data_IF_601491035115
#
_entry.id   IF_601491035115
#
_cell.length_a   1.000
_cell.length_b   1.000
_cell.length_c   1.000
_cell.angle_alpha   90.00
_cell.angle_beta   90.00
_cell.angle_gamma   90.00
#
_symmetry.space_group_name_H-M   'P 1'
#
loop_
_entity.id
_entity.type
_entity.pdbx_description
1 polymer ?
#
# COMPACT_ATOMS: atom_id res chain seq x y z
N UNK A 1 53.58 -40.35 12.77
CA UNK A 1 54.93 -40.73 13.47
C UNK A 1 55.72 -39.79 12.38
N UNK A 2 56.88 -38.57 13.06
CA UNK A 2 57.36 -37.68 12.42
C UNK A 2 58.31 -38.01 12.11
N UNK A 3 59.58 -37.29 11.31
CA UNK A 3 60.25 -37.43 10.27
C UNK A 3 61.46 -37.82 11.16
N UNK A 4 61.91 -37.36 12.52
CA UNK A 4 62.70 -37.77 13.52
C UNK A 4 62.41 -39.06 14.48
N UNK A 5 61.39 -39.70 13.65
CA UNK A 5 60.96 -41.06 14.29
C UNK A 5 60.22 -40.77 15.77
N UNK A 6 59.75 -39.75 15.97
CA UNK A 6 59.04 -40.19 17.17
C UNK A 6 57.01 -40.21 16.67
N UNK A 7 56.77 -41.02 17.85
CA UNK A 7 55.55 -41.19 17.50
C UNK A 7 54.73 -40.30 19.23
N UNK A 8 54.14 -39.86 18.67
CA UNK A 8 52.88 -39.60 19.67
C UNK A 8 51.52 -40.55 19.88
N UNK A 9 51.24 -40.69 20.94
CA UNK A 9 50.16 -41.91 21.21
C UNK A 9 48.87 -40.79 21.87
N UNK A 10 47.76 -41.70 21.46
CA UNK A 10 46.54 -40.98 21.70
C UNK A 10 46.53 -40.07 22.77
N UNK A 11 47.35 -39.97 24.43
CA UNK A 11 47.19 -39.18 25.29
C UNK A 11 48.24 -38.28 24.97
N UNK A 12 49.16 -38.30 24.48
CA UNK A 12 50.77 -37.69 24.47
C UNK A 12 50.05 -36.28 22.92
N UNK A 13 49.27 -37.08 22.06
CA UNK A 13 48.38 -35.64 21.24
C UNK A 13 47.53 -34.88 21.71
N UNK A 14 46.73 -35.67 23.00
CA UNK A 14 45.78 -35.01 23.45
C UNK A 14 46.26 -34.00 24.57
N UNK A 15 47.18 -34.17 25.05
CA UNK A 15 48.24 -33.33 25.84
C UNK A 15 49.05 -32.34 25.23
N UNK A 16 49.18 -32.17 23.69
CA UNK A 16 49.91 -31.34 23.16
C UNK A 16 48.38 -30.65 22.27
N UNK A 17 47.66 -30.97 22.42
CA UNK A 17 46.54 -30.09 21.71
C UNK A 17 46.04 -29.22 22.76
N UNK A 18 47.01 -27.66 22.34
CA UNK A 18 47.10 -26.80 23.01
C UNK A 18 45.20 -26.26 22.21
N UNK A 19 44.22 -25.91 23.20
CA UNK A 19 43.18 -25.25 22.59
C UNK A 19 43.77 -23.96 22.57
N UNK A 20 44.24 -23.40 21.08
CA UNK A 20 44.41 -22.12 20.34
C UNK A 20 43.01 -21.57 20.31
N UNK A 21 42.26 -20.85 21.25
CA UNK A 21 41.22 -20.18 20.59
C UNK A 21 42.01 -19.74 19.82
N UNK A 22 40.62 -20.39 18.61
CA UNK A 22 40.55 -20.09 16.95
C UNK A 22 41.25 -18.80 17.26
N UNK A 23 41.49 -18.25 15.91
CA UNK A 23 41.62 -16.98 15.38
C UNK A 23 40.15 -16.08 15.78
N UNK A 24 40.19 -15.26 16.13
CA UNK A 24 39.26 -14.37 16.05
C UNK A 24 38.85 -14.01 14.79
N UNK A 25 38.13 -14.70 14.01
CA UNK A 25 37.68 -13.54 12.36
C UNK A 25 38.84 -14.37 11.24
N UNK A 26 38.24 -15.96 11.33
CA UNK A 26 39.24 -16.31 10.05
C UNK A 26 37.89 -16.14 8.30
N UNK A 27 39.18 -16.46 7.45
CA UNK A 27 38.34 -17.01 6.48
C UNK A 27 38.31 -18.13 6.22
N UNK A 28 37.65 -19.01 5.57
CA UNK A 28 37.87 -20.52 5.02
C UNK A 28 36.74 -20.45 3.58
N UNK A 29 37.73 -21.46 2.89
CA UNK A 29 37.37 -21.67 1.30
C UNK A 29 37.47 -23.06 0.89
N UNK A 30 35.92 -23.52 0.60
CA UNK A 30 35.95 -25.17 0.26
C UNK A 30 36.13 -24.95 -1.53
N UNK A 31 36.28 -26.03 -1.49
CA UNK A 31 36.63 -26.61 -3.03
C UNK A 31 35.48 -26.85 -4.02
N UNK A 32 35.26 -28.33 -5.00
CA UNK A 32 34.05 -28.10 -5.44
C UNK A 32 33.53 -29.73 -5.38
N UNK A 33 33.13 -29.96 -3.88
CA UNK A 33 32.79 -31.15 -3.40
C UNK A 33 32.24 -30.96 -1.97
N UNK A 34 31.22 -31.62 -1.57
CA UNK A 34 30.22 -31.13 -0.55
C UNK A 34 31.35 -31.08 1.29
N UNK A 35 31.60 -29.80 1.43
CA UNK A 35 32.16 -29.74 2.42
C UNK A 35 31.33 -29.20 3.89
N UNK A 36 32.13 -29.13 4.98
CA UNK A 36 31.60 -28.79 6.04
C UNK A 36 32.42 -27.47 6.97
N UNK A 37 32.32 -26.67 6.78
CA UNK A 37 33.06 -25.25 6.95
C UNK A 37 32.59 -24.63 8.58
N UNK A 38 33.25 -24.49 9.53
CA UNK A 38 32.79 -23.99 11.03
C UNK A 38 33.76 -22.78 11.00
N UNK A 39 33.25 -21.59 11.67
CA UNK A 39 34.11 -20.56 11.72
C UNK A 39 34.66 -20.71 13.32
N UNK A 40 33.48 -20.69 14.02
CA UNK A 40 33.94 -20.85 15.43
C UNK A 40 33.48 -19.37 16.28
N UNK A 41 34.60 -18.83 16.80
CA UNK A 41 34.36 -17.41 17.32
C UNK A 41 35.02 -16.43 16.66
N UNK A 42 34.32 -15.42 16.58
CA UNK A 42 34.53 -13.71 16.00
C UNK A 42 34.05 -13.70 15.07
N UNK A 43 34.28 -13.14 14.14
CA UNK A 43 33.50 -12.67 13.07
C UNK A 43 33.69 -13.17 11.52
N UNK A 44 33.44 -14.27 11.25
CA UNK A 44 34.12 -15.17 10.20
C UNK A 44 33.73 -14.96 8.56
N UNK A 45 34.68 -15.66 7.64
CA UNK A 45 33.94 -15.26 6.07
C UNK A 45 34.24 -16.46 6.10
N UNK A 46 33.34 -17.67 5.00
CA UNK A 46 33.12 -18.99 4.76
C UNK A 46 32.56 -18.86 3.47
N UNK A 47 33.54 -19.54 2.35
CA UNK A 47 33.25 -19.73 1.04
C UNK A 47 32.93 -20.72 0.46
N UNK A 48 31.99 -21.45 0.43
CA UNK A 48 31.73 -23.24 0.17
C UNK A 48 32.17 -23.43 -0.96
N UNK A 49 31.96 -22.65 -2.10
CA UNK A 49 32.28 -23.41 -3.62
C UNK A 49 31.49 -23.77 -4.10
N UNK A 50 31.89 -24.93 -4.54
CA UNK A 50 30.60 -25.85 -5.66
C UNK A 50 30.57 -26.98 -4.54
N UNK A 51 29.66 -27.72 -4.63
CA UNK A 51 29.29 -29.06 -3.79
C UNK A 51 27.95 -28.44 -3.03
N UNK A 52 27.27 -29.45 -2.34
CA UNK A 52 26.65 -29.73 -1.32
C UNK A 52 27.16 -29.15 0.36
N UNK A 53 27.46 -27.89 0.42
CA UNK A 53 28.18 -27.25 1.82
C UNK A 53 27.34 -26.99 2.90
N UNK A 54 28.00 -27.27 3.72
CA UNK A 54 27.83 -27.04 5.70
C UNK A 54 28.14 -25.95 5.85
N UNK A 55 27.70 -24.54 6.15
CA UNK A 55 28.59 -23.47 6.70
C UNK A 55 27.67 -23.22 7.48
N UNK A 56 28.82 -23.10 8.96
CA UNK A 56 28.35 -23.02 10.27
C UNK A 56 29.42 -21.67 10.70
N UNK A 57 28.73 -20.31 10.73
CA UNK A 57 29.86 -19.47 11.55
C UNK A 57 29.67 -19.23 12.62
N UNK A 58 28.92 -19.39 13.62
CA UNK A 58 29.18 -19.80 15.42
C UNK A 58 29.13 -18.29 15.81
N UNK A 59 29.74 -18.13 16.62
CA UNK A 59 29.36 -16.83 17.82
C UNK A 59 29.91 -15.51 16.93
N UNK A 60 29.39 -14.49 16.32
CA UNK A 60 30.31 -13.29 16.30
C UNK A 60 29.32 -12.60 14.57
N UNK A 61 29.88 -11.39 13.49
CA UNK A 61 29.14 -11.38 12.44
C UNK A 61 29.60 -11.97 11.27
N UNK A 62 28.96 -13.02 10.91
CA UNK A 62 29.81 -13.86 9.81
C UNK A 62 29.62 -13.19 8.51
N UNK A 63 30.26 -13.91 7.42
CA UNK A 63 29.84 -13.56 6.12
C UNK A 63 29.97 -14.93 5.42
N UNK A 64 28.67 -15.65 5.37
CA UNK A 64 28.88 -16.89 4.36
C UNK A 64 27.77 -17.00 2.99
N UNK A 65 28.92 -17.47 2.39
CA UNK A 65 28.81 -18.05 0.84
C UNK A 65 28.68 -19.28 0.66
N UNK A 66 27.44 -19.77 0.12
CA UNK A 66 27.47 -20.91 -0.30
C UNK A 66 27.87 -21.33 -1.80
N UNK A 67 27.85 -20.60 -2.35
CA UNK A 67 28.08 -20.81 -4.26
C UNK A 67 27.48 -21.17 -4.89
N UNK A 68 27.71 -22.35 -5.17
CA UNK A 68 26.95 -23.41 -6.09
C UNK A 68 27.05 -24.51 -5.56
N UNK A 69 25.33 -25.09 -5.30
CA UNK A 69 25.08 -26.19 -5.36
C UNK A 69 23.84 -25.92 -4.18
N UNK A 70 23.71 -27.21 -3.32
CA UNK A 70 22.32 -27.12 -2.34
C UNK A 70 23.19 -27.24 -1.09
N UNK A 71 23.12 -25.74 -0.77
CA UNK A 71 23.71 -25.69 0.52
C UNK A 71 23.19 -25.11 1.69
N UNK A 72 23.57 -25.17 2.89
CA UNK A 72 23.28 -25.76 4.40
C UNK A 72 23.96 -24.29 4.62
N UNK A 73 23.64 -22.73 5.14
CA UNK A 73 23.95 -22.26 5.89
C UNK A 73 23.08 -21.68 7.27
N UNK A 74 24.19 -21.79 8.43
CA UNK A 74 23.60 -21.41 9.43
C UNK A 74 24.76 -20.22 10.17
N UNK A 75 23.95 -19.05 10.39
CA UNK A 75 24.80 -17.63 10.50
C UNK A 75 25.80 -17.93 12.09
N UNK A 76 24.62 -19.13 13.25
CA UNK A 76 25.21 -18.73 14.96
C UNK A 76 24.18 -17.86 15.18
N UNK A 77 25.68 -17.18 15.70
CA UNK A 77 24.57 -15.75 17.11
C UNK A 77 25.58 -14.77 16.87
N UNK A 78 24.62 -13.56 16.22
CA UNK A 78 25.25 -12.45 16.26
C UNK A 78 24.58 -11.79 14.82
N UNK A 79 25.28 -10.91 14.11
CA UNK A 79 24.49 -10.07 13.11
C UNK A 79 25.40 -10.28 11.62
N UNK A 80 24.47 -11.68 11.07
CA UNK A 80 25.21 -12.09 9.68
C UNK A 80 24.62 -11.86 8.40
N UNK A 81 25.90 -12.16 7.04
CA UNK A 81 25.07 -12.13 5.93
C UNK A 81 25.36 -13.48 5.32
N UNK A 82 24.27 -14.14 4.91
CA UNK A 82 23.97 -15.28 4.06
C UNK A 82 23.70 -14.73 2.37
N UNK A 83 24.29 -16.00 2.28
CA UNK A 83 24.38 -15.95 0.55
C UNK A 83 24.19 -17.23 -0.14
N UNK A 84 22.95 -18.16 -0.42
CA UNK A 84 23.04 -19.61 -0.88
C UNK A 84 24.22 -19.11 -2.27
N UNK A 85 23.35 -18.41 -3.08
CA UNK A 85 24.04 -18.55 -4.48
C UNK A 85 23.10 -19.61 -5.56
N UNK A 86 24.01 -20.34 -6.04
CA UNK A 86 23.28 -21.13 -7.62
C UNK A 86 22.76 -22.53 -6.39
N UNK A 87 21.41 -22.31 -6.23
CA UNK A 87 21.39 -24.13 -6.22
C UNK A 87 19.90 -24.11 -5.47
N UNK A 88 19.17 -25.27 -4.63
CA UNK A 88 18.37 -24.89 -3.78
C UNK A 88 19.13 -24.58 -2.54
N UNK A 89 18.97 -23.57 -1.60
CA UNK A 89 19.72 -23.82 -0.03
C UNK A 89 18.88 -23.63 0.97
N UNK A 90 19.48 -24.17 1.97
CA UNK A 90 18.20 -23.82 3.37
C UNK A 90 19.49 -23.28 4.24
N UNK A 91 18.39 -22.21 4.56
CA UNK A 91 18.84 -20.99 5.98
C UNK A 91 18.41 -21.28 6.77
N UNK A 92 19.65 -21.31 7.75
CA UNK A 92 18.79 -21.85 8.85
C UNK A 92 18.85 -20.62 10.10
N UNK A 93 17.75 -20.23 11.04
CA UNK A 93 16.98 -19.23 11.84
C UNK A 93 16.33 -19.70 12.89
N UNK A 94 17.07 -19.14 13.83
CA UNK A 94 16.33 -19.48 15.22
C UNK A 94 16.46 -18.48 16.77
N UNK A 95 16.07 -18.94 17.94
CA UNK A 95 15.98 -17.87 18.60
C UNK A 95 17.74 -18.15 19.53
N UNK A 96 17.86 -16.57 19.72
CA UNK A 96 19.22 -15.78 19.97
C UNK A 96 20.54 -16.09 18.41
N UNK A 97 19.85 -15.97 17.13
CA UNK A 97 20.77 -15.80 16.15
C UNK A 97 21.01 -14.24 16.09
N UNK A 98 20.44 -13.78 16.54
CA UNK A 98 20.17 -12.47 16.28
C UNK A 98 19.45 -11.49 15.20
N UNK A 99 20.41 -10.79 14.35
CA UNK A 99 19.80 -10.05 13.29
C UNK A 99 20.58 -10.03 11.77
N UNK A 100 19.73 -11.56 11.30
CA UNK A 100 20.95 -11.53 10.47
C UNK A 100 20.08 -11.05 8.70
N UNK A 101 20.67 -11.72 7.98
CA UNK A 101 20.44 -11.25 6.54
C UNK A 101 20.22 -12.14 5.57
N UNK A 102 19.37 -11.85 4.54
CA UNK A 102 19.42 -13.68 3.23
C UNK A 102 19.45 -11.91 2.31
N UNK A 103 20.80 -12.86 1.39
CA UNK A 103 20.34 -12.47 -0.06
C UNK A 103 20.24 -13.97 -1.12
N UNK A 104 19.35 -14.24 -1.90
CA UNK A 104 19.25 -15.20 -2.02
C UNK A 104 18.82 -15.06 -3.73
N UNK A 105 20.59 -14.73 -4.76
CA UNK A 105 19.83 -14.19 -6.25
C UNK A 105 19.94 -15.85 -7.22
N UNK A 106 19.64 -16.29 -7.33
CA UNK A 106 19.30 -17.60 -8.39
C UNK A 106 18.45 -17.39 -9.13
N UNK A 107 19.01 -17.27 -10.82
CA UNK A 107 17.84 -17.44 -11.68
C UNK A 107 17.80 -18.70 -12.67
N UNK A 108 17.64 -19.82 -11.84
CA UNK A 108 18.10 -21.27 -12.36
C UNK A 108 16.42 -21.50 -11.99
N UNK A 109 15.92 -21.82 -13.19
CA UNK A 109 14.06 -22.51 -12.76
C UNK A 109 13.86 -23.54 -12.04
N UNK A 110 13.10 -23.14 -11.21
CA UNK A 110 12.68 -24.34 -10.39
C UNK A 110 13.30 -24.51 -9.26
N UNK A 111 14.30 -23.56 -8.46
CA UNK A 111 14.93 -23.74 -7.26
C UNK A 111 13.70 -23.61 -6.42
N UNK A 112 14.24 -23.68 -5.17
CA UNK A 112 13.46 -24.29 -3.82
C UNK A 112 13.89 -24.02 -2.69
N UNK A 113 14.57 -22.80 -2.76
CA UNK A 113 15.35 -22.27 -1.17
C UNK A 113 14.42 -22.07 -0.31
N UNK A 114 14.94 -22.58 0.85
CA UNK A 114 13.95 -22.63 1.88
C UNK A 114 14.91 -21.47 3.17
N UNK A 115 14.20 -20.71 3.95
CA UNK A 115 14.03 -20.82 5.65
C UNK A 115 13.96 -21.56 6.67
N UNK A 116 14.80 -22.40 7.29
CA UNK A 116 13.90 -23.87 8.43
C UNK A 116 14.75 -23.10 9.92
N UNK A 117 13.30 -22.78 9.92
CA UNK A 117 13.36 -23.13 11.90
C UNK A 117 13.53 -24.07 12.60
N UNK A 118 14.41 -24.04 13.58
CA UNK A 118 14.27 -25.09 14.25
C UNK A 118 14.05 -25.36 14.93
N UNK A 119 13.87 -26.48 16.16
CA UNK A 119 12.82 -27.11 17.50
C UNK A 119 12.89 -25.64 18.16
N UNK A 120 11.42 -25.68 18.48
CA UNK A 120 11.75 -24.59 19.51
C UNK A 120 10.93 -23.06 19.07
N UNK A 121 11.29 -22.88 17.79
CA UNK A 121 10.25 -21.76 16.93
C UNK A 121 8.65 -22.24 16.76
N UNK A 122 7.70 -21.36 17.41
CA UNK A 122 6.68 -22.35 16.38
C UNK A 122 6.56 -20.84 15.58
N UNK A 123 5.28 -21.59 14.26
CA UNK A 123 4.75 -20.75 13.56
C UNK A 123 4.04 -19.34 14.05
N UNK A 124 3.69 -19.66 15.15
CA UNK A 124 2.85 -18.39 16.20
C UNK A 124 4.04 -17.11 17.14
N UNK A 125 4.80 -17.86 17.01
CA UNK A 125 6.26 -16.97 17.62
C UNK A 125 7.04 -16.27 16.16
N UNK A 126 6.49 -16.30 15.29
CA UNK A 126 7.12 -15.38 14.07
C UNK A 126 6.41 -14.84 13.35
N UNK A 127 6.66 -13.14 13.82
CA UNK A 127 5.88 -12.07 13.17
C UNK A 127 6.89 -11.96 11.78
N UNK A 128 5.47 -11.37 10.64
CA UNK A 128 5.84 -11.30 9.17
C UNK A 128 5.72 -10.01 9.05
N UNK A 129 6.59 -8.87 8.49
CA UNK A 129 6.84 -7.95 8.15
C UNK A 129 7.35 -7.50 6.61
N UNK A 130 7.00 -6.58 5.90
CA UNK A 130 7.57 -6.33 4.56
C UNK A 130 7.52 -4.24 4.85
N UNK A 131 8.76 -4.60 4.01
CA UNK A 131 9.22 -2.83 4.39
C UNK A 131 9.80 -2.66 2.93
N UNK A 132 9.34 -2.22 2.38
CA UNK A 132 9.47 -1.41 0.36
C UNK A 132 9.85 -3.42 0.03
N UNK A 133 10.76 -3.42 -0.22
CA UNK A 133 10.54 -4.98 -1.17
C UNK A 133 11.75 -6.21 -0.39
N UNK A 134 11.77 -5.91 0.69
CA UNK A 134 12.34 -6.81 2.32
C UNK A 134 11.27 -7.45 2.71
N UNK A 135 11.71 -8.54 3.17
CA UNK A 135 10.43 -9.15 4.03
C UNK A 135 11.59 -9.73 5.49
N UNK A 136 10.90 -8.99 6.59
CA UNK A 136 11.59 -9.31 7.67
C UNK A 136 10.49 -10.95 8.27
N UNK A 137 10.98 -11.60 9.34
CA UNK A 137 10.28 -12.60 9.73
C UNK A 137 11.68 -11.64 11.70
N UNK A 138 10.50 -11.69 12.40
CA UNK A 138 10.29 -11.23 13.82
C UNK A 138 10.27 -12.36 15.13
N UNK A 139 11.53 -13.34 15.68
CA UNK A 139 10.84 -13.81 16.44
C UNK A 139 10.85 -13.52 18.00
N UNK A 140 9.78 -13.54 18.50
CA UNK A 140 9.44 -13.23 19.96
C UNK A 140 8.85 -11.60 19.98
N UNK A 141 8.32 -11.35 18.85
CA UNK A 141 8.29 -9.64 18.47
C UNK A 141 9.59 -8.65 18.07
N UNK A 142 9.34 -7.63 17.66
CA UNK A 142 9.66 -6.31 16.50
C UNK A 142 11.15 -6.30 17.54
N UNK A 143 11.64 -6.41 18.66
CA UNK A 143 12.69 -6.23 19.21
C UNK A 143 13.70 -7.88 19.70
N UNK A 144 13.08 -9.14 19.32
CA UNK A 144 14.14 -10.19 19.43
C UNK A 144 14.59 -10.36 18.32
N UNK A 145 15.15 -11.37 17.74
CA UNK A 145 15.67 -12.09 16.22
C UNK A 145 14.69 -11.39 15.42
N UNK A 146 15.70 -11.19 13.97
CA UNK A 146 15.22 -10.93 12.91
C UNK A 146 16.18 -11.70 11.64
N UNK A 147 15.44 -11.97 11.27
CA UNK A 147 15.58 -11.88 9.58
C UNK A 147 15.40 -11.40 8.47
N UNK A 148 15.84 -10.65 8.02
CA UNK A 148 15.59 -10.16 6.37
C UNK A 148 15.92 -10.98 5.50
N UNK A 149 15.00 -11.34 4.51
CA UNK A 149 15.09 -11.72 3.02
C UNK A 149 15.44 -10.37 2.21
N UNK A 150 16.27 -10.37 1.24
CA UNK A 150 16.30 -8.72 0.93
C UNK A 150 16.12 -8.99 -0.61
N UNK A 151 15.13 -8.01 -1.26
CA UNK A 151 14.23 -7.97 -2.18
C UNK A 151 13.00 -9.34 -2.32
N UNK A 152 12.83 -9.91 -1.52
CA UNK A 152 12.08 -10.80 -1.23
C UNK A 152 10.78 -10.38 -2.12
N UNK A 153 9.96 -9.28 -2.14
CA UNK A 153 8.83 -8.96 -2.66
C UNK A 153 9.16 -8.41 -4.29
N UNK A 154 10.63 -8.22 -4.59
CA UNK A 154 10.78 -7.88 -6.07
C UNK A 154 10.30 -8.59 -7.08
N UNK A 155 9.48 -7.80 -8.08
CA UNK A 155 8.41 -8.26 -8.97
C UNK A 155 7.41 -9.44 -8.31
N UNK A 156 6.60 -8.93 -6.85
CA UNK A 156 5.97 -9.22 -6.38
C UNK A 156 6.47 -10.92 -5.84
N UNK A 157 7.80 -11.23 -5.20
CA UNK A 157 8.19 -12.55 -5.29
C UNK A 157 7.95 -13.26 -6.26
N UNK A 158 8.07 -13.13 -7.38
CA UNK A 158 8.03 -14.08 -8.08
C UNK A 158 9.43 -13.63 -9.25
N UNK A 159 10.42 -13.92 -8.48
CA UNK A 159 11.64 -13.00 -9.15
C UNK A 159 12.73 -14.01 -8.88
N UNK A 160 14.33 -13.71 -9.23
CA UNK A 160 15.58 -14.93 -8.95
C UNK A 160 15.63 -14.20 -7.50
N UNK A 161 15.46 -13.65 -6.41
CA UNK A 161 15.43 -13.30 -5.45
C UNK A 161 14.25 -14.05 -3.80
N UNK A 162 13.55 -14.90 -4.51
CA UNK A 162 12.85 -15.38 -4.13
C UNK A 162 13.32 -16.80 -2.85
N UNK A 163 13.02 -16.57 -1.79
CA UNK A 163 13.20 -17.69 -0.98
C UNK A 163 11.66 -18.21 -1.22
N UNK A 164 11.88 -19.62 -1.46
CA UNK A 164 10.06 -20.46 -1.74
C UNK A 164 9.40 -20.58 -0.31
N UNK A 165 10.16 -20.91 0.72
CA UNK A 165 9.71 -21.76 1.53
C UNK A 165 10.05 -21.07 3.10
N UNK A 166 9.46 -20.98 3.71
CA UNK A 166 9.70 -20.73 5.19
C UNK A 166 8.93 -22.01 6.01
N UNK A 167 9.90 -22.83 6.90
CA UNK A 167 9.80 -24.29 7.25
C UNK A 167 9.78 -24.30 8.43
N UNK A 168 8.82 -24.93 9.39
CA UNK A 168 9.17 -25.13 10.72
C UNK A 168 9.05 -26.92 11.13
N UNK A 169 9.56 -26.65 12.06
CA UNK A 169 9.95 -28.55 13.11
C UNK A 169 8.62 -29.13 13.04
N UNK A 170 7.45 -28.54 13.13
CA UNK A 170 6.16 -28.88 12.87
C UNK A 170 5.77 -29.79 12.21
N UNK A 171 6.33 -29.50 10.83
CA UNK A 171 6.08 -29.21 9.22
C UNK A 171 4.97 -28.36 8.62
N UNK A 172 4.95 -27.39 9.03
CA UNK A 172 4.18 -25.92 8.72
C UNK A 172 5.06 -25.06 7.57
N UNK A 173 4.77 -25.41 6.40
CA UNK A 173 5.09 -24.41 5.23
C UNK A 173 4.81 -23.29 5.30
N UNK A 174 5.43 -22.18 4.86
CA UNK A 174 4.45 -21.00 4.22
C UNK A 174 5.58 -20.67 2.91
N UNK A 175 3.92 -20.85 2.34
CA UNK A 175 4.94 -20.74 0.46
C UNK A 175 4.67 -18.90 0.02
N UNK A 176 4.92 -18.77 -1.22
CA UNK A 176 4.89 -16.90 -1.23
C UNK A 176 3.28 -16.69 -0.76
N UNK A 177 2.25 -17.53 -1.51
CA UNK A 177 1.25 -17.13 -0.80
C UNK A 177 0.31 -16.57 0.22
N UNK A 178 0.91 -17.88 1.19
CA UNK A 178 0.66 -17.72 2.38
C UNK A 178 1.57 -16.67 3.25
N UNK A 179 2.56 -16.31 2.28
CA UNK A 179 3.72 -14.89 2.90
C UNK A 179 2.96 -13.39 2.48
N UNK A 180 2.82 -13.52 1.40
CA UNK A 180 1.69 -12.56 1.28
C UNK A 180 0.62 -11.75 1.54
N UNK A 181 -0.29 -13.34 2.54
CA UNK A 181 -1.09 -12.97 2.94
C UNK A 181 -1.42 -12.55 4.11
N UNK A 182 -0.37 -12.76 4.87
CA UNK A 182 0.26 -12.43 6.30
C UNK A 182 0.89 -11.08 6.14
N UNK A 183 1.64 -10.91 5.80
CA UNK A 183 2.12 -9.50 5.13
C UNK A 183 0.96 -8.11 5.04
N UNK A 184 0.16 -8.49 4.86
CA UNK A 184 -0.92 -7.23 4.16
C UNK A 184 -2.30 -7.39 5.55
N UNK A 185 -2.00 -8.12 6.99
CA UNK A 185 -2.84 -7.97 7.89
C UNK A 185 -3.00 -6.89 8.25
N UNK A 186 -4.74 -6.24 8.88
CA UNK A 186 -4.27 -4.88 9.07
C UNK A 186 -4.39 -4.93 10.87
N UNK A 187 -4.10 -3.90 11.25
CA UNK A 187 -4.39 -3.58 12.74
C UNK A 187 -5.36 -2.48 13.15
N UNK A 188 -5.06 -2.02 14.29
CA UNK A 188 -6.43 -0.88 14.86
C UNK A 188 -5.44 0.47 15.24
N UNK A 189 -4.05 0.40 14.68
CA UNK A 189 -3.17 1.10 14.64
C UNK A 189 -2.51 1.35 13.40
N UNK A 190 -2.25 2.01 13.08
CA UNK A 190 -1.24 3.19 11.23
C UNK A 190 0.08 1.65 11.34
N UNK A 191 -0.96 1.08 9.93
CA UNK A 191 -0.59 0.51 9.09
C UNK A 191 0.20 1.22 7.48
N UNK A 192 1.07 0.39 7.07
CA UNK A 192 1.67 0.61 5.99
C UNK A 192 1.50 -0.82 4.77
N UNK A 193 -0.05 -0.63 4.24
CA UNK A 193 -0.39 -1.99 3.72
C UNK A 193 -0.21 -1.81 1.97
N UNK A 194 0.24 -3.01 1.60
CA UNK A 194 0.67 -2.75 -0.21
C UNK A 194 0.30 -3.98 -0.89
N UNK A 195 -0.44 -3.62 -1.43
CA UNK A 195 -1.64 -5.32 -2.35
C UNK A 195 -0.29 -5.27 -3.16
N UNK A 196 -0.84 -5.82 -4.67
CA UNK A 196 0.22 -6.84 -5.73
C UNK A 196 -0.94 -6.58 -6.62
N UNK A 197 -0.85 -6.68 -8.15
CA UNK A 197 -0.77 -6.73 -9.46
C UNK A 197 -2.44 -7.79 -9.73
N UNK A 198 -3.18 -7.97 -8.30
CA UNK A 198 -4.33 -8.18 -8.98
C UNK A 198 -5.31 -7.44 -8.23
N UNK A 199 -7.12 -7.78 -8.67
CA UNK A 199 -7.77 -7.27 -7.57
C UNK A 199 -7.59 -7.56 -6.13
N UNK A 200 -7.05 -6.77 -5.60
CA UNK A 200 -7.06 -7.00 -3.99
C UNK A 200 -8.53 -6.16 -3.32
N UNK A 201 -8.08 -7.14 -2.11
CA UNK A 201 -8.74 -6.56 -1.03
C UNK A 201 -8.19 -6.02 0.98
N UNK A 202 -8.34 -4.54 0.57
CA UNK A 202 -7.75 -4.37 1.80
C UNK A 202 -8.63 -3.46 2.46
N UNK A 203 -8.35 -3.57 3.93
CA UNK A 203 -8.73 -2.60 4.87
C UNK A 203 -7.28 -2.19 5.89
N UNK A 204 -7.47 -0.86 5.99
CA UNK A 204 -6.85 -0.23 7.13
C UNK A 204 -7.47 -0.47 9.03
N UNK A 205 -8.76 -0.46 9.22
CA UNK A 205 -9.23 -0.35 10.40
C UNK A 205 -9.79 1.08 10.86
N UNK A 206 -8.23 1.02 11.43
CA UNK A 206 -8.64 2.28 12.14
C UNK A 206 -6.71 2.42 12.88
N UNK A 207 -6.54 3.42 13.14
CA UNK A 207 -5.32 4.56 12.98
C UNK A 207 -5.04 5.73 11.80
N UNK A 208 -4.17 5.36 11.66
CA UNK A 208 -4.07 6.55 10.15
C UNK A 208 -2.64 6.19 9.19
N UNK A 209 -3.36 5.15 8.47
CA UNK A 209 -2.92 4.23 7.59
C UNK A 209 -2.61 4.51 6.13
N UNK A 210 -1.57 3.60 5.37
CA UNK A 210 -0.93 4.28 4.09
C UNK A 210 -1.63 3.37 2.97
N UNK A 211 -2.18 2.93 2.47
CA UNK A 211 -2.48 1.61 1.39
C UNK A 211 -2.95 1.86 0.06
N UNK A 212 -1.52 0.79 -0.50
CA UNK A 212 -1.40 1.11 -2.01
C UNK A 212 -2.36 -0.49 -2.67
N UNK A 213 -2.98 -0.17 -3.41
CA UNK A 213 -3.31 -1.50 -4.09
C UNK A 213 -2.53 -1.92 -5.38
N UNK A 214 -1.72 -0.99 -6.06
CA UNK A 214 -1.10 -1.25 -7.27
C UNK A 214 -1.68 -1.69 -8.45
N UNK A 215 -1.90 -2.93 -8.99
CA UNK A 215 -2.77 -2.53 -10.43
C UNK A 215 -3.33 -4.10 -9.97
N UNK A 216 -4.63 -3.56 -10.71
CA UNK A 216 -6.33 -4.91 -10.98
C UNK A 216 -7.27 -3.51 -10.10
N UNK A 217 -8.64 -4.44 -10.42
CA UNK A 217 -9.43 -3.32 -9.68
C UNK A 217 -9.62 -3.74 -8.27
N UNK A 218 -9.05 -2.72 -7.98
CA UNK A 218 -8.81 -3.00 -5.90
C UNK A 218 -9.95 -2.63 -5.40
N UNK A 219 -10.05 -3.19 -4.20
CA UNK A 219 -10.86 -2.49 -2.79
C UNK A 219 -10.55 -1.74 -1.75
N UNK A 220 -10.29 -0.59 -1.31
CA UNK A 220 -10.00 -0.17 -0.83
C UNK A 220 -10.36 0.80 0.56
N UNK A 221 -10.18 0.06 1.71
CA UNK A 221 -11.35 1.05 2.72
C UNK A 221 -10.03 1.34 3.71
N UNK A 222 -10.24 2.18 4.95
CA UNK A 222 -9.37 3.75 5.35
C UNK A 222 -10.12 2.98 6.73
N UNK A 223 -11.10 3.98 7.13
CA UNK A 223 -11.72 3.01 8.07
C UNK A 223 -11.70 4.19 9.46
N UNK A 224 -11.39 4.36 10.07
CA UNK A 224 -11.43 4.87 10.92
C UNK A 224 -9.58 5.28 11.54
N UNK A 225 -10.02 6.84 11.28
CA UNK A 225 -8.45 7.16 10.93
C UNK A 225 -7.94 8.77 10.01
N UNK A 226 -6.78 9.30 10.15
CA UNK A 226 -6.65 10.60 8.59
C UNK A 226 -6.10 9.38 7.99
N UNK A 227 -6.77 8.68 6.65
CA UNK A 227 -5.94 7.65 5.99
C UNK A 227 -5.31 8.31 4.53
N UNK A 228 -4.25 7.51 3.71
CA UNK A 228 -4.16 7.80 2.81
C UNK A 228 -4.24 6.38 1.67
N UNK A 229 -4.93 6.18 0.45
CA UNK A 229 -5.25 5.83 0.30
C UNK A 229 -5.10 5.90 -1.37
N UNK A 230 -4.29 4.53 -1.98
CA UNK A 230 -4.07 4.91 -3.15
C UNK A 230 -4.48 3.71 -4.10
N UNK A 231 -5.38 3.70 -5.15
CA UNK A 231 -5.76 3.03 -6.11
C UNK A 231 -4.51 2.81 -7.18
N UNK A 232 -4.09 3.55 -7.86
CA UNK A 232 -3.43 3.45 -8.67
C UNK A 232 -3.56 2.46 -10.27
N UNK A 233 -3.17 1.38 -10.76
CA UNK A 233 -3.45 1.39 -11.83
C UNK A 233 -4.84 0.39 -12.48
N UNK A 234 -6.01 0.39 -12.59
CA UNK A 234 -7.45 -0.43 -12.88
C UNK A 234 -8.56 0.98 -12.29
N UNK A 235 -9.58 0.09 -12.13
CA UNK A 235 -10.62 0.45 -11.64
C UNK A 235 -11.18 0.59 -10.11
N UNK A 236 -10.95 1.24 -9.41
CA UNK A 236 -10.51 1.26 -8.46
C UNK A 236 -11.71 1.41 -7.31
N UNK A 237 -12.23 0.95 -6.08
CA UNK A 237 -13.22 1.30 -4.87
C UNK A 237 -12.31 1.81 -3.69
N UNK A 238 -12.05 3.49 -3.58
CA UNK A 238 -11.32 3.87 -2.37
C UNK A 238 -12.72 4.31 -1.11
N UNK A 239 -12.52 3.87 -0.23
CA UNK A 239 -12.87 4.19 0.89
C UNK A 239 -12.84 4.92 2.19
N UNK A 240 -12.26 6.43 2.59
CA UNK A 240 -11.87 6.95 3.74
C UNK A 240 -12.22 6.54 4.78
N UNK A 241 -13.43 6.69 5.24
CA UNK A 241 -14.36 6.48 6.39
C UNK A 241 -14.61 7.72 7.33
N UNK A 242 -13.98 7.98 8.52
CA UNK A 242 -14.22 9.08 9.09
C UNK A 242 -12.65 9.61 9.93
N UNK A 243 -12.96 11.46 9.72
CA UNK A 243 -12.02 12.04 9.55
C UNK A 243 -11.27 12.30 8.61
N UNK A 244 -10.12 13.44 8.50
CA UNK A 244 -9.59 14.13 7.00
C UNK A 244 -8.85 13.06 6.33
N UNK A 245 -9.10 12.41 4.78
CA UNK A 245 -8.62 11.59 4.46
C UNK A 245 -8.09 12.02 2.91
N UNK A 246 -7.31 11.19 2.17
CA UNK A 246 -6.82 11.32 1.03
C UNK A 246 -6.88 10.30 0.37
N UNK A 247 -7.89 10.65 -1.11
CA UNK A 247 -8.10 9.13 -2.03
C UNK A 247 -7.23 9.65 -3.24
N UNK A 248 -6.67 8.64 -3.98
CA UNK A 248 -5.78 8.80 -4.87
C UNK A 248 -6.63 7.79 -5.82
N UNK A 249 -7.34 7.90 -7.09
CA UNK A 249 -7.75 6.82 -7.82
C UNK A 249 -7.22 6.12 -8.67
N UNK A 250 -6.09 6.65 -9.67
CA UNK A 250 -4.90 6.83 -10.95
C UNK A 250 -5.50 6.59 -11.81
N UNK A 251 -5.26 5.48 -12.22
CA UNK A 251 -5.43 5.30 -14.10
C UNK A 251 -7.11 4.16 -14.14
N UNK A 252 -8.07 4.61 -14.33
CA UNK A 252 -9.45 3.58 -14.70
C UNK A 252 -10.66 4.45 -14.41
N UNK A 253 -11.38 3.44 -14.05
CA UNK A 253 -12.97 4.51 -13.69
C UNK A 253 -12.71 4.12 -12.30
N UNK A 254 -12.31 4.83 -11.41
CA UNK A 254 -12.34 4.82 -10.37
C UNK A 254 -13.99 5.29 -9.17
N UNK A 255 -13.76 4.83 -8.05
CA UNK A 255 -15.04 5.38 -7.05
C UNK A 255 -14.50 5.42 -6.00
N UNK A 256 -14.89 6.58 -5.46
CA UNK A 256 -13.83 7.32 -4.08
C UNK A 256 -14.99 8.22 -3.32
N UNK A 257 -14.80 7.59 -1.83
CA UNK A 257 -15.36 7.69 -1.09
C UNK A 257 -14.97 8.47 0.54
N UNK A 258 -15.30 9.54 0.53
CA UNK A 258 -14.31 10.17 1.47
C UNK A 258 -14.64 9.88 2.92
N UNK A 259 -16.16 10.07 2.98
CA UNK A 259 -16.96 9.74 4.10
C UNK A 259 -17.20 11.00 5.25
N UNK A 260 -17.03 10.60 6.65
CA UNK A 260 -16.88 12.09 7.42
C UNK A 260 -15.74 12.57 7.43
N UNK A 261 -15.90 13.50 7.70
CA UNK A 261 -14.24 14.51 7.04
C UNK A 261 -14.29 15.48 6.42
N UNK A 262 -12.78 16.50 6.44
CA UNK A 262 -12.92 17.38 5.35
C UNK A 262 -11.70 16.57 4.46
N UNK A 263 -12.13 15.78 3.45
CA UNK A 263 -11.59 14.86 2.32
C UNK A 263 -10.81 15.40 1.37
N UNK A 264 -9.31 14.97 1.08
CA UNK A 264 -9.24 15.23 -0.38
C UNK A 264 -9.06 13.94 -1.74
N UNK A 265 -9.90 13.87 -2.42
CA UNK A 265 -10.08 12.73 -3.68
C UNK A 265 -9.65 13.24 -4.84
N UNK A 266 -8.60 13.06 -5.49
CA UNK A 266 -8.17 12.90 -6.76
C UNK A 266 -8.90 11.68 -7.51
N UNK A 267 -9.33 11.69 -8.89
CA UNK A 267 -9.67 10.89 -9.67
C UNK A 267 -8.33 10.37 -10.52
N UNK A 268 -7.65 11.20 -11.07
CA UNK A 268 -6.24 10.88 -11.53
C UNK A 268 -7.21 11.14 -13.19
N UNK A 269 -6.68 9.64 -13.56
CA UNK A 269 -7.23 9.58 -15.12
C UNK A 269 -8.34 8.65 -15.57
N UNK A 270 -9.34 9.04 -16.00
CA UNK A 270 -9.95 7.90 -16.63
C UNK A 270 -11.39 8.77 -15.96
N UNK A 271 -12.93 7.55 -16.12
CA UNK A 271 -14.25 8.15 -15.93
C UNK A 271 -14.64 8.11 -14.40
N UNK A 272 -13.94 9.22 -13.46
CA UNK A 272 -13.96 8.71 -11.88
C UNK A 272 -15.67 9.31 -11.43
N UNK A 273 -15.88 8.60 -10.19
CA UNK A 273 -16.81 8.98 -9.49
C UNK A 273 -16.27 9.06 -8.10
N UNK A 274 -16.99 10.43 -7.64
CA UNK A 274 -16.57 10.65 -6.21
C UNK A 274 -17.62 11.16 -5.41
N UNK A 275 -17.65 10.89 -4.09
CA UNK A 275 -18.33 11.33 -2.92
C UNK A 275 -17.89 11.48 -2.41
N UNK A 276 -17.76 13.43 -1.56
CA UNK A 276 -17.13 13.84 -0.75
C UNK A 276 -17.71 13.08 0.83
N UNK A 277 -18.67 12.81 0.86
CA UNK A 277 -19.60 12.55 2.20
C UNK A 277 -19.80 13.50 3.04
N UNK A 278 -19.73 13.66 3.62
CA UNK A 278 -19.72 14.70 5.01
C UNK A 278 -18.50 15.81 5.13
N UNK A 279 -18.86 16.88 4.98
CA UNK A 279 -17.64 17.66 5.57
C UNK A 279 -17.14 19.11 4.52
N UNK A 280 -16.17 19.07 4.40
CA UNK A 280 -15.29 20.18 3.29
C UNK A 280 -14.80 19.39 2.64
N UNK A 281 -15.41 18.85 1.54
CA UNK A 281 -14.26 18.47 0.99
C UNK A 281 -13.44 19.00 -0.41
N UNK A 282 -12.55 18.71 -0.91
CA UNK A 282 -11.99 18.96 -2.52
C UNK A 282 -11.91 17.95 -3.31
N UNK A 283 -12.45 17.78 -4.06
CA UNK A 283 -12.73 16.81 -5.50
C UNK A 283 -12.09 17.29 -6.35
N UNK A 284 -11.22 16.24 -7.15
CA UNK A 284 -10.36 16.93 -8.65
C UNK A 284 -10.53 15.36 -9.22
N UNK A 285 -11.23 15.64 -9.99
CA UNK A 285 -11.75 14.23 -10.86
C UNK A 285 -10.83 14.45 -11.63
N UNK A 286 -10.06 15.19 -12.27
CA UNK A 286 -8.62 15.03 -13.55
C UNK A 286 -9.19 15.01 -14.87
N UNK A 287 -8.39 13.61 -15.39
CA UNK A 287 -8.88 13.94 -17.10
C UNK A 287 -9.71 12.74 -17.14
N UNK A 288 -10.93 13.00 -18.18
CA UNK A 288 -12.26 11.89 -18.78
C UNK A 288 -13.31 12.68 -17.95
N UNK A 289 -14.59 11.69 -18.10
CA UNK A 289 -15.99 12.20 -17.78
C UNK A 289 -16.23 11.80 -15.95
N UNK A 290 -16.15 13.00 -15.80
CA UNK A 290 -16.26 12.34 -13.60
C UNK A 290 -17.44 12.90 -13.28
N UNK A 291 -17.40 12.26 -12.13
CA UNK A 291 -18.93 12.68 -11.64
C UNK A 291 -18.82 12.93 -10.10
N UNK A 292 -19.33 13.93 -9.82
CA UNK A 292 -19.46 14.52 -8.46
C UNK A 292 -20.63 14.18 -7.48
N UNK A 293 -20.42 13.93 -6.43
CA UNK A 293 -21.72 13.19 -6.04
C UNK A 293 -21.89 14.62 -4.84
N UNK A 294 -23.35 15.22 -4.42
CA UNK A 294 -23.73 15.99 -3.89
C UNK A 294 -24.83 16.25 -3.43
N UNK A 295 -24.79 16.93 -2.25
CA UNK A 295 -26.72 16.51 -1.53
C UNK A 295 -26.57 17.01 -0.19
N UNK A 296 -27.37 16.41 0.37
CA UNK A 296 -28.02 17.11 2.19
C UNK A 296 -26.96 16.65 3.00
N UNK A 297 -26.26 17.02 3.44
CA UNK A 297 -25.54 16.54 4.41
C UNK A 297 -23.63 16.69 4.15
N UNK A 298 -23.78 17.46 2.04
CA UNK A 298 -22.19 17.05 1.73
C UNK A 298 -21.37 18.15 2.71
N UNK A 299 -22.35 18.99 3.22
CA UNK A 299 -21.35 20.12 3.97
C UNK A 299 -20.86 21.18 2.85
N UNK A 300 -19.63 21.70 2.52
CA UNK A 300 -18.97 23.11 1.71
C UNK A 300 -18.21 22.13 0.83
N UNK A 301 -18.18 21.56 -0.08
CA UNK A 301 -17.05 20.88 -1.69
C UNK A 301 -16.82 21.65 -2.31
N UNK A 302 -15.79 21.72 -2.53
CA UNK A 302 -14.72 22.27 -3.86
C UNK A 302 -14.21 21.47 -4.50
N UNK A 303 -15.18 21.73 -5.80
CA UNK A 303 -14.70 20.74 -7.17
C UNK A 303 -13.72 21.62 -7.93
N UNK A 304 -12.37 21.03 -8.48
CA UNK A 304 -11.51 21.42 -9.60
C UNK A 304 -11.01 20.68 -10.39
N UNK A 305 -11.89 21.23 -11.37
CA UNK A 305 -12.30 20.50 -12.78
C UNK A 305 -11.80 20.85 -14.05
N UNK A 306 -10.35 21.12 -14.40
CA UNK A 306 -9.48 20.99 -14.68
C UNK A 306 -9.39 20.10 -15.95
N UNK A 307 -10.05 20.38 -17.28
CA UNK A 307 -9.88 19.33 -18.01
C UNK A 307 -10.12 20.30 -19.82
N UNK A 308 -8.86 19.70 -20.35
CA UNK A 308 -8.73 20.76 -22.01
C UNK A 308 -9.23 19.85 -22.35
N UNK A 309 -9.78 18.36 -22.66
CA UNK A 309 -9.94 17.27 -23.29
C UNK A 309 -11.28 17.71 -23.86
N UNK A 310 -11.40 17.68 -25.26
CA UNK A 310 -12.37 17.91 -25.73
C UNK A 310 -13.88 16.80 -25.82
N UNK A 311 -15.19 17.53 -26.00
CA UNK A 311 -16.09 16.67 -25.91
C UNK A 311 -16.18 15.64 -24.21
N UNK A 312 -15.07 16.02 -23.41
CA UNK A 312 -15.87 15.22 -21.79
C UNK A 312 -16.94 16.11 -21.34
N UNK A 313 -17.27 15.11 -20.67
CA UNK A 313 -18.98 15.85 -20.21
C UNK A 313 -18.74 15.58 -18.40
N UNK A 314 -18.32 16.04 -18.09
CA UNK A 314 -18.19 15.98 -16.23
C UNK A 314 -19.88 16.37 -15.68
N UNK A 315 -19.85 16.11 -14.52
CA UNK A 315 -21.42 15.76 -13.95
C UNK A 315 -20.88 15.98 -12.91
N UNK A 316 -22.16 16.97 -12.21
CA UNK A 316 -22.66 17.16 -10.57
C UNK A 316 -23.40 16.24 -10.71
N UNK A 317 -23.78 15.32 -9.83
CA UNK A 317 -25.00 14.47 -9.66
C UNK A 317 -25.10 14.62 -8.30
N UNK A 318 -26.84 15.24 -8.25
CA UNK A 318 -27.42 16.22 -7.27
C UNK A 318 -28.50 14.63 -6.63
N UNK A 319 -27.80 14.28 -5.68
CA UNK A 319 -28.43 13.50 -4.45
C UNK A 319 -30.05 12.87 -4.23
N UNK A 320 -30.25 12.12 -4.00
CA UNK A 320 -32.32 11.87 -4.14
C UNK A 320 -32.59 13.09 -2.52
N UNK A 321 -33.62 13.20 -2.86
CA UNK A 321 -34.25 14.41 -1.40
C UNK A 321 -34.00 15.89 -2.44
N UNK A 322 -33.38 16.56 -3.18
CA UNK A 322 -32.90 17.85 -3.77
C UNK A 322 -33.67 18.19 -5.35
N UNK A 323 -34.61 18.53 -5.06
CA UNK A 323 -35.12 19.32 -6.29
C UNK A 323 -34.34 20.07 -7.73
N UNK A 324 -34.82 20.40 -8.60
CA UNK A 324 -34.12 21.58 -9.12
C UNK A 324 -34.55 22.85 -8.54
N UNK A 325 -35.37 23.55 -8.06
CA UNK A 325 -36.24 24.34 -7.81
C UNK A 325 -35.44 24.32 -6.04
N UNK A 326 -34.80 23.83 -5.61
CA UNK A 326 -33.70 23.68 -4.25
C UNK A 326 -32.14 24.10 -4.42
N UNK A 327 -32.20 24.11 -5.62
CA UNK A 327 -30.76 24.67 -5.95
C UNK A 327 -30.75 26.06 -5.88
N UNK A 328 -29.62 26.92 -5.63
CA UNK A 328 -29.36 28.38 -5.53
C UNK A 328 -27.64 28.63 -5.91
N UNK A 329 -28.16 28.90 -7.55
CA UNK A 329 -26.89 29.31 -8.10
C UNK A 329 -26.37 30.64 -7.80
N UNK A 330 -25.14 30.68 -7.28
CA UNK A 330 -24.33 32.32 -7.39
C UNK A 330 -23.18 32.42 -7.90
N UNK A 331 -22.63 33.46 -8.58
CA UNK A 331 -21.33 33.46 -8.80
C UNK A 331 -20.53 34.13 -7.68
N UNK A 332 -19.22 34.37 -7.39
CA UNK A 332 -18.93 34.38 -6.55
C UNK A 332 -17.00 34.63 -6.82
N UNK A 333 -16.81 35.50 -7.49
CA UNK A 333 -15.53 36.25 -7.97
C UNK A 333 -15.07 35.09 -9.79
N UNK A 334 -14.27 34.46 -9.86
CA UNK A 334 -14.54 33.62 -10.29
C UNK A 334 -15.35 31.74 -10.60
N UNK A 335 -15.61 32.13 -9.38
CA UNK A 335 -16.40 30.55 -8.51
C UNK A 335 -17.59 30.37 -9.33
N UNK A 336 -18.43 29.82 -9.37
CA UNK A 336 -20.21 29.10 -9.58
C UNK A 336 -19.71 28.63 -8.08
N UNK A 337 -21.04 28.79 -7.18
CA UNK A 337 -21.10 28.47 -5.83
C UNK A 337 -23.02 27.73 -6.12
N UNK A 338 -22.96 26.56 -5.79
CA UNK A 338 -24.43 25.91 -5.44
C UNK A 338 -24.64 25.33 -4.31
N UNK A 339 -26.33 26.13 -3.78
CA UNK A 339 -25.97 25.78 -2.72
C UNK A 339 -27.46 24.93 -2.73
N UNK A 340 -27.54 24.36 -1.59
CA UNK A 340 -28.99 23.38 -1.42
C UNK A 340 -29.59 24.36 -0.40
N UNK A 341 -30.94 25.22 -0.62
CA UNK A 341 -31.97 26.18 0.15
C UNK A 341 -31.87 25.24 1.49
N UNK A 342 -32.40 26.66 2.80
CA UNK A 342 -32.17 25.70 3.64
C UNK A 342 -31.45 24.88 4.56
N UNK A 343 -29.98 24.58 3.67
CA UNK A 343 -28.82 24.13 4.28
C UNK A 343 -27.76 24.77 3.97
N UNK A 344 -26.44 24.54 5.33
CA UNK A 344 -25.27 24.94 4.83
C UNK A 344 -24.86 24.34 3.70
N UNK A 345 -25.42 23.16 3.20
CA UNK A 345 -24.13 22.38 1.99
C UNK A 345 -24.46 23.50 0.50
N UNK A 346 -23.03 23.48 0.34
CA UNK A 346 -22.59 24.37 -1.14
C UNK A 346 -21.59 23.49 -1.60
N UNK A 347 -21.85 23.24 -3.36
CA UNK A 347 -20.98 22.88 -3.81
C UNK A 347 -20.28 24.00 -4.58
N UNK A 348 -19.15 24.16 -4.39
CA UNK A 348 -18.40 25.33 -5.70
C UNK A 348 -17.40 25.20 -6.36
N UNK A 349 -17.75 25.35 -7.68
CA UNK A 349 -16.78 24.73 -8.47
C UNK A 349 -15.36 25.81 -9.26
N UNK A 350 -14.34 25.66 -8.88
CA UNK A 350 -13.15 26.61 -8.72
C UNK A 350 -13.22 26.83 -10.10
N UNK A 351 -12.85 28.28 -10.34
CA UNK A 351 -12.54 28.44 -11.94
C UNK A 351 -13.70 29.06 -12.76
N UNK A 352 -14.90 28.33 -12.61
CA UNK A 352 -16.00 27.88 -13.55
C UNK A 352 -16.19 29.28 -14.55
N UNK A 353 -15.91 30.74 -14.15
CA UNK A 353 -15.61 31.62 -15.13
C UNK A 353 -14.24 32.06 -15.64
N UNK A 354 -13.19 31.52 -15.21
CA UNK A 354 -12.62 31.71 -16.04
C UNK A 354 -11.80 31.01 -17.58
N UNK A 355 -12.68 30.15 -17.84
CA UNK A 355 -12.19 29.38 -19.03
C UNK A 355 -13.52 28.25 -18.92
N UNK A 356 -13.90 27.82 -20.24
CA UNK A 356 -14.33 26.33 -20.51
C UNK A 356 -14.16 25.42 -19.51
N UNK A 357 -12.33 25.36 -19.23
CA UNK A 357 -11.95 24.31 -19.02
C UNK A 357 -11.54 23.95 -17.45
N UNK A 358 -12.49 24.37 -16.74
CA UNK A 358 -12.93 24.81 -15.44
C UNK A 358 -14.24 24.10 -15.48
N UNK A 359 -14.96 24.17 -15.90
CA UNK A 359 -16.66 23.79 -16.23
C UNK A 359 -16.60 22.32 -15.85
N UNK A 360 -17.77 21.76 -14.94
CA UNK A 360 -18.99 20.48 -15.15
C UNK A 360 -19.69 21.13 -16.36
N UNK A 361 -20.07 20.19 -17.44
CA UNK A 361 -20.70 20.22 -18.10
C UNK A 361 -22.54 20.26 -17.67
N UNK A 362 -22.61 19.66 -16.98
CA UNK A 362 -24.01 19.04 -16.75
C UNK A 362 -24.53 18.86 -14.88
N UNK A 363 -25.30 19.42 -14.46
CA UNK A 363 -25.93 19.50 -13.56
C UNK A 363 -26.97 18.64 -13.36
N UNK A 364 -27.02 17.40 -12.60
CA UNK A 364 -28.22 16.30 -12.99
C UNK A 364 -28.94 16.18 -11.79
N UNK A 365 -29.71 16.33 -11.38
CA UNK A 365 -30.73 15.54 -10.15
C UNK A 365 -31.53 14.45 -10.70
N UNK A 366 -31.82 13.85 -9.45
CA UNK A 366 -31.95 12.26 -9.25
C UNK A 366 -33.69 11.79 -10.17
N UNK A 367 -33.63 12.79 -10.56
CA UNK A 367 -35.47 12.18 -11.00
C UNK A 367 -35.32 12.94 -12.78
N UNK A 368 -33.96 12.72 -13.26
CA UNK A 368 -33.53 12.53 -14.54
C UNK A 368 -33.78 13.93 -14.87
N UNK A 369 -33.41 15.23 -14.47
CA UNK A 369 -33.77 16.32 -14.97
C UNK A 369 -31.94 16.90 -15.13
N UNK A 370 -31.80 17.75 -16.32
CA UNK A 370 -30.64 17.76 -16.69
C UNK A 370 -30.38 19.46 -17.13
N UNK A 371 -29.52 20.11 -16.35
CA UNK A 371 -29.21 21.23 -17.09
C UNK A 371 -27.68 21.53 -17.41
N UNK A 372 -27.32 22.04 -18.29
CA UNK A 372 -26.25 22.12 -18.62
C UNK A 372 -25.62 23.43 -18.54
N UNK A 373 -23.57 23.32 -19.20
CA UNK A 373 -23.09 24.72 -18.65
C UNK A 373 -23.66 25.98 -19.02
N UNK A 374 -24.00 25.61 -20.27
CA UNK A 374 -24.97 27.07 -21.24
C UNK A 374 -25.79 27.68 -20.29
N UNK A 375 -26.52 27.13 -19.49
CA UNK A 375 -28.06 27.26 -18.85
C UNK A 375 -27.21 27.74 -17.61
N UNK A 376 -26.65 27.51 -17.09
CA UNK A 376 -26.17 27.70 -15.76
C UNK A 376 -25.99 29.93 -15.64
N UNK A 377 -25.80 30.51 -16.23
CA UNK A 377 -25.69 31.83 -16.50
C UNK A 377 -27.36 32.54 -16.10
N UNK A 378 -28.26 31.62 -16.73
CA UNK A 378 -29.77 32.18 -17.13
C UNK A 378 -30.32 32.45 -15.94
N UNK A 379 -29.77 31.15 -14.62
CA UNK A 379 -30.43 31.30 -13.41
C UNK A 379 -29.24 31.66 -12.08
N UNK A 380 -28.16 32.20 -12.89
CA UNK A 380 -27.51 32.94 -11.88
C UNK A 380 -27.93 34.12 -11.97
N UNK A 381 -28.21 35.06 -13.63
CA UNK A 381 -28.56 36.25 -13.19
C UNK A 381 -30.21 36.40 -12.75
N UNK A 382 -31.14 35.54 -13.19
CA UNK A 382 -32.17 35.50 -12.27
C UNK A 382 -32.08 35.00 -10.65
N UNK A 383 -31.33 34.34 -9.96
CA UNK A 383 -31.01 35.24 -8.50
C UNK A 383 -30.54 35.93 -8.09
N UNK A 384 -29.56 36.30 -9.15
CA UNK A 384 -28.96 37.72 -8.68
C UNK A 384 -29.90 39.08 -8.48
N UNK A 385 -31.15 38.51 -8.51
CA UNK A 385 -32.35 40.08 -8.90
C UNK A 385 -32.72 39.49 -7.03
N UNK A 386 -32.50 38.42 -6.02
CA UNK A 386 -33.30 38.24 -5.00
C UNK A 386 -31.94 37.69 -3.82
N UNK A 387 -31.99 38.30 -2.79
CA UNK A 387 -31.62 37.82 -1.73
C UNK A 387 -31.55 36.44 -1.74
N UNK A 388 -30.14 35.40 -1.28
CA UNK A 388 -30.18 33.72 -0.83
C UNK A 388 -31.55 34.08 -0.12
N UNK A 389 -32.43 32.41 -0.37
CA UNK A 389 -33.29 31.83 0.98
C UNK A 389 -32.68 31.69 2.22
N UNK A 390 -33.01 31.84 3.18
CA UNK A 390 -32.51 32.16 4.59
C UNK A 390 -32.28 30.94 5.16
N UNK A 391 -31.28 30.41 5.65
CA UNK A 391 -31.03 29.12 6.54
C UNK A 391 -32.54 28.72 7.28
N UNK A 392 -32.93 27.55 7.14
CA UNK A 392 -34.65 26.58 7.38
C UNK A 392 -35.35 26.91 6.60
N UNK A 393 -35.18 27.89 5.20
CA UNK A 393 -36.62 27.90 3.94
C UNK A 393 -36.12 26.49 3.26
N UNK A 394 -37.07 25.69 3.28
CA UNK A 394 -36.36 24.16 2.76
C UNK A 394 -37.25 24.41 1.76
N UNK A 395 -37.70 25.93 0.61
CA UNK A 395 -38.59 25.72 -0.53
C UNK A 395 -38.16 27.52 -1.20
N UNK A 396 -38.34 27.79 -2.34
CA UNK A 396 -38.02 29.55 -2.48
C UNK A 396 -38.98 29.82 -2.48
N UNK A 397 -38.60 30.79 -1.32
CA UNK A 397 -40.24 31.68 -0.56
C UNK A 397 -40.90 32.24 -2.34
N UNK A 398 -41.84 32.00 -1.31
CA UNK A 398 -43.43 32.34 -2.02
C UNK A 398 -43.68 33.67 -3.02
N UNK A 399 -42.70 34.57 -2.92
CA UNK A 399 -42.26 36.03 -3.55
C UNK A 399 -41.17 35.92 -5.04
N UNK A 400 -40.44 34.56 -4.46
CA UNK A 400 -39.62 34.37 -5.90
C UNK A 400 -40.06 33.26 -6.85
N UNK A 401 -41.47 32.54 -6.68
CA UNK A 401 -41.52 31.17 -7.54
C UNK A 401 -42.06 31.74 -8.63
N UNK A 402 -42.80 32.97 -8.65
CA UNK A 402 -43.37 33.20 -10.24
C UNK A 402 -42.22 33.62 -11.01
N UNK A 403 -40.91 34.00 -10.47
CA UNK A 403 -40.24 34.56 -11.50
C UNK A 403 -38.68 33.78 -11.91
N UNK A 404 -38.45 32.67 -11.41
CA UNK A 404 -37.74 31.47 -10.97
C UNK A 404 -38.23 30.40 -11.20
N UNK A 405 -39.37 29.82 -10.92
CA UNK A 405 -39.94 28.29 -11.56
C UNK A 405 -40.13 28.38 -12.70
N UNK A 406 -40.28 29.66 -13.47
CA UNK A 406 -40.43 30.18 -14.97
C UNK A 406 -39.05 29.79 -15.58
N UNK A 407 -38.08 30.25 -15.19
CA UNK A 407 -36.76 30.52 -15.69
C UNK A 407 -36.20 28.31 -15.34
N UNK A 408 -36.24 28.23 -13.87
CA UNK A 408 -35.71 26.83 -13.63
C UNK A 408 -36.51 25.82 -14.53
N UNK A 409 -37.81 26.19 -15.10
CA UNK A 409 -38.60 24.98 -16.13
C UNK A 409 -37.77 25.00 -17.73
N UNK A 410 -37.35 26.51 -17.54
CA UNK A 410 -36.89 26.73 -18.84
C UNK A 410 -35.78 26.17 -19.17
N UNK A 411 -34.50 26.20 -18.57
CA UNK A 411 -33.56 25.25 -18.75
C UNK A 411 -32.95 24.08 -18.03
N UNK A 412 -33.76 23.30 -17.15
CA UNK A 412 -33.91 22.12 -16.82
C UNK A 412 -34.76 21.15 -17.52
N UNK A 413 -34.00 20.53 -18.01
CA UNK A 413 -34.77 19.17 -19.39
C UNK A 413 -34.71 18.05 -18.80
#
# INVERSE_FOLDING_TARGET
RFADGTSWDYATTKSKVVTVNPPTGITLQGTTADETLSGGLGNDILNGGAGADLLQGGDGNDTLNGDAGNDTLDGGAGNDALNGGVGNDTYLFGRGSGRDTVSDYDTTAGNLDTVQFGEGVAASDVQLLRSGDSLYLYIDGLTGDRLELQNYFYQEGVSAYSVENIRFADGTNWDLAAIKAKVIVPTEGNDSLVGYAGNDTLSGLGGDDIIYGRAGDDTISGGAGADTLYGEDGNDTLIGGTQDDILNGGAGADLLQGGDGNDTLNGDAGNDTLDGGAGNDALNGGVGNDTYLFGRGSGRDTVSDYDTTAGNLDSAQISAGVSADQLWFTKNGNDLSVTIIGTSDQLTISNWYASGSYRIEQFKTSDGRVLLDSQVQSLVDAMAAFSPPTAGETNLPSSYQSSLNTVIAANWH
#
